data_IF_511663727066
#
_entry.id   IF_511663727066
#
_cell.length_a   1.000
_cell.length_b   1.000
_cell.length_c   1.000
_cell.angle_alpha   90.00
_cell.angle_beta   90.00
_cell.angle_gamma   90.00
#
_symmetry.space_group_name_H-M   'P 1'
#
loop_
_entity.id
_entity.type
_entity.pdbx_description
1 polymer ?
#
# COMPACT_ATOMS: atom_id res chain seq x y z
N UNK A 1 32.55 -37.55 -13.27
CA UNK A 1 31.15 -38.23 -13.69
C UNK A 1 29.94 -37.92 -12.87
N UNK A 2 29.42 -36.45 -12.87
CA UNK A 2 28.44 -36.77 -13.53
C UNK A 2 27.05 -37.49 -13.43
N UNK A 3 25.74 -37.13 -13.02
CA UNK A 3 25.07 -36.58 -13.56
C UNK A 3 24.31 -35.71 -12.89
N UNK A 4 23.97 -34.46 -13.00
CA UNK A 4 22.96 -33.53 -13.13
C UNK A 4 21.50 -34.26 -13.71
N UNK A 5 20.22 -34.77 -13.01
CA UNK A 5 19.42 -34.82 -14.03
C UNK A 5 18.32 -34.00 -13.15
N UNK A 6 18.08 -32.59 -14.04
CA UNK A 6 16.56 -31.57 -14.27
C UNK A 6 15.86 -32.75 -14.52
N UNK A 7 14.42 -31.95 -13.79
CA UNK A 7 13.19 -32.63 -14.41
C UNK A 7 12.16 -31.91 -12.51
N UNK A 8 12.03 -30.77 -12.83
CA UNK A 8 10.58 -30.38 -12.38
C UNK A 8 10.57 -29.05 -13.05
N UNK A 9 9.42 -29.08 -13.93
CA UNK A 9 8.64 -28.23 -14.65
C UNK A 9 7.03 -28.70 -14.35
N UNK A 10 5.69 -27.87 -13.73
CA UNK A 10 4.88 -27.74 -13.89
C UNK A 10 4.13 -28.87 -13.62
N UNK A 11 3.40 -28.96 -12.58
CA UNK A 11 1.78 -29.14 -12.80
C UNK A 11 1.52 -29.63 -11.12
N UNK A 12 0.87 -28.56 -10.01
CA UNK A 12 0.10 -29.09 -9.40
C UNK A 12 -0.63 -27.86 -8.49
N UNK A 13 -1.28 -26.88 -8.85
CA UNK A 13 -2.02 -26.65 -8.06
C UNK A 13 -2.87 -27.50 -7.60
N UNK A 14 -2.78 -27.77 -6.34
CA UNK A 14 -3.37 -28.91 -5.06
C UNK A 14 -4.96 -28.18 -4.69
N UNK A 15 -5.99 -28.23 -5.59
CA UNK A 15 -7.44 -27.98 -5.17
C UNK A 15 -7.39 -28.43 -4.13
N UNK A 16 -7.58 -28.12 -2.90
CA UNK A 16 -7.60 -28.38 -1.59
C UNK A 16 -9.02 -28.43 -1.29
N UNK A 17 -10.07 -29.99 -1.21
CA UNK A 17 -10.78 -30.56 -1.31
C UNK A 17 -11.51 -29.82 0.07
N UNK A 18 -12.77 -29.28 -0.18
CA UNK A 18 -13.67 -28.62 1.20
C UNK A 18 -13.68 -29.59 2.27
N UNK A 19 -13.47 -28.95 2.94
CA UNK A 19 -13.76 -29.56 4.58
C UNK A 19 -14.46 -28.17 5.09
N UNK A 20 -15.57 -28.36 5.44
CA UNK A 20 -16.58 -27.61 5.72
C UNK A 20 -16.58 -27.06 7.49
N UNK A 21 -15.76 -26.06 7.66
CA UNK A 21 -15.66 -25.32 9.07
C UNK A 21 -15.39 -23.97 8.49
N UNK A 22 -17.16 -23.69 9.10
CA UNK A 22 -17.26 -21.78 9.21
C UNK A 22 -16.58 -21.24 8.06
N UNK A 23 -17.73 -20.62 7.61
CA UNK A 23 -18.47 -19.96 6.16
C UNK A 23 -17.77 -18.12 6.20
N UNK A 24 -17.27 -17.64 7.20
CA UNK A 24 -16.72 -16.53 7.28
C UNK A 24 -15.60 -15.88 7.42
N UNK A 25 -14.21 -17.14 7.35
CA UNK A 25 -12.81 -16.67 7.37
C UNK A 25 -12.34 -16.30 5.97
N UNK A 26 -12.99 -17.22 4.91
CA UNK A 26 -12.79 -16.99 3.42
C UNK A 26 -13.07 -15.73 2.95
N UNK A 27 -14.41 -15.46 3.38
CA UNK A 27 -14.89 -14.06 2.37
C UNK A 27 -14.21 -12.89 2.58
N UNK A 28 -13.55 -12.64 3.50
CA UNK A 28 -12.92 -11.71 3.93
C UNK A 28 -11.53 -11.64 3.17
N UNK A 29 -10.79 -12.71 3.04
CA UNK A 29 -9.22 -12.98 2.37
C UNK A 29 -9.77 -12.66 0.59
N UNK A 30 -10.97 -13.14 0.17
CA UNK A 30 -11.81 -12.96 -1.39
C UNK A 30 -11.83 -11.75 -1.45
N UNK A 31 -12.43 -10.51 -0.26
CA UNK A 31 -12.95 -9.84 -0.33
C UNK A 31 -11.31 -8.50 -0.64
N UNK A 32 -10.75 -8.77 0.24
CA UNK A 32 -9.31 -7.87 0.38
C UNK A 32 -8.59 -8.32 -0.94
N UNK A 33 -8.83 -9.14 -1.72
CA UNK A 33 -8.10 -9.49 -3.32
C UNK A 33 -8.52 -9.20 -4.24
N UNK A 34 -9.98 -8.36 -3.98
CA UNK A 34 -10.85 -8.13 -5.17
C UNK A 34 -10.52 -6.08 -4.46
N UNK A 35 -9.69 -5.51 -3.60
CA UNK A 35 -9.68 -4.46 -2.95
C UNK A 35 -9.29 -3.45 -4.44
N UNK A 36 -9.41 -2.82 -4.14
CA UNK A 36 -9.18 -1.21 -5.35
C UNK A 36 -7.41 -1.61 -5.35
N UNK A 37 -6.61 -1.32 -4.64
CA UNK A 37 -5.38 -1.59 -4.31
C UNK A 37 -4.76 -2.81 -5.07
N UNK A 38 -5.52 -3.97 -4.67
CA UNK A 38 -5.07 -5.10 -5.30
C UNK A 38 -5.21 -5.46 -6.91
N UNK A 39 -6.64 -5.14 -6.86
CA UNK A 39 -7.08 -5.43 -8.41
C UNK A 39 -6.03 -4.08 -9.03
N UNK A 40 -5.38 -2.83 -9.10
CA UNK A 40 -4.68 -2.28 -9.57
C UNK A 40 -3.05 -3.17 -9.99
N UNK A 41 -2.70 -3.62 -8.38
CA UNK A 41 -1.80 -4.02 -8.49
C UNK A 41 -1.95 -5.42 -9.52
N UNK A 42 -2.60 -6.29 -9.48
CA UNK A 42 -2.51 -7.19 -10.25
C UNK A 42 -2.44 -6.84 -11.35
N UNK A 43 -3.26 -6.00 -12.31
CA UNK A 43 -3.45 -5.45 -13.72
C UNK A 43 -2.11 -5.32 -13.73
N UNK A 44 -1.19 -4.52 -13.21
CA UNK A 44 -0.12 -3.98 -13.34
C UNK A 44 1.23 -5.36 -13.87
N UNK A 45 0.91 -6.13 -12.33
CA UNK A 45 1.31 -7.25 -12.81
C UNK A 45 1.30 -8.20 -13.56
N UNK A 46 0.12 -8.27 -14.45
CA UNK A 46 -0.10 -9.24 -15.61
C UNK A 46 0.27 -8.15 -17.12
N UNK A 47 0.12 -6.88 -16.75
CA UNK A 47 0.90 -5.92 -18.27
C UNK A 47 2.49 -6.35 -17.79
N UNK A 48 3.11 -6.46 -16.96
CA UNK A 48 4.42 -6.69 -16.89
C UNK A 48 5.18 -8.29 -17.77
N UNK A 49 4.34 -8.89 -16.47
CA UNK A 49 4.08 -10.21 -17.16
C UNK A 49 4.38 -10.76 -18.66
N UNK A 50 3.37 -10.29 -19.47
CA UNK A 50 3.17 -10.14 -20.65
C UNK A 50 4.12 -9.93 -21.60
N UNK A 51 4.91 -8.49 -20.90
CA UNK A 51 6.06 -7.81 -22.02
C UNK A 51 6.87 -8.82 -21.26
N UNK A 52 7.26 -9.29 -20.29
CA UNK A 52 8.40 -9.83 -20.28
C UNK A 52 8.36 -11.30 -20.68
N UNK A 53 7.16 -11.44 -21.17
CA UNK A 53 7.20 -12.78 -22.07
C UNK A 53 7.55 -12.91 -23.09
N UNK A 54 7.49 -11.62 -23.68
CA UNK A 54 7.86 -10.87 -25.39
C UNK A 54 9.54 -10.55 -25.25
N UNK A 55 9.92 -10.99 -24.21
CA UNK A 55 11.65 -10.24 -24.20
C UNK A 55 11.26 -8.85 -23.66
N UNK A 56 10.42 -8.09 -23.10
CA UNK A 56 10.67 -6.55 -23.57
C UNK A 56 10.41 -6.69 -21.95
N UNK A 57 11.61 -5.71 -21.35
CA UNK A 57 11.70 -5.24 -20.26
C UNK A 57 10.78 -3.88 -20.03
N UNK A 58 9.88 -3.69 -18.96
CA UNK A 58 8.94 -2.50 -18.87
C UNK A 58 10.25 -1.90 -17.42
N UNK A 59 10.48 -0.63 -17.62
CA UNK A 59 11.02 -0.08 -16.76
C UNK A 59 10.41 1.01 -15.75
N UNK A 60 10.22 1.61 -14.80
CA UNK A 60 9.46 2.60 -14.23
C UNK A 60 8.66 2.77 -14.22
N UNK A 61 7.76 1.13 -13.82
CA UNK A 61 6.47 1.04 -13.82
C UNK A 61 6.40 0.88 -12.29
N UNK A 62 5.56 1.64 -11.26
CA UNK A 62 5.76 1.53 -10.00
C UNK A 62 4.38 0.67 -9.43
N UNK A 63 4.31 -0.21 -8.85
CA UNK A 63 3.25 -1.15 -8.49
C UNK A 63 2.93 -0.38 -6.80
N UNK A 64 1.25 0.14 -6.75
CA UNK A 64 0.54 0.66 -5.56
C UNK A 64 0.99 -0.53 -4.35
N UNK A 65 1.65 0.01 -3.16
CA UNK A 65 1.53 -0.87 -2.01
C UNK A 65 0.16 -0.78 -1.51
N UNK A 66 -0.14 -1.87 -0.74
CA UNK A 66 -1.04 -2.69 -0.29
C UNK A 66 -0.93 -2.72 1.13
N UNK A 67 -1.63 -2.19 1.64
CA UNK A 67 -2.31 -3.38 3.17
C UNK A 67 -2.64 -4.26 3.18
N UNK A 68 -2.17 -5.43 4.37
CA UNK A 68 -2.83 -6.67 4.41
C UNK A 68 -4.68 -6.80 4.33
N UNK A 69 -5.35 -5.84 4.46
CA UNK A 69 -6.63 -5.20 4.60
C UNK A 69 -7.05 -5.05 3.20
N UNK A 70 -6.29 -5.19 2.30
CA UNK A 70 -6.50 -4.38 0.78
C UNK A 70 -6.96 -3.23 0.56
N UNK A 71 -6.29 -2.48 1.71
CA UNK A 71 -6.41 -0.90 1.71
C UNK A 71 -5.07 -0.68 0.76
N UNK A 72 -4.90 1.09 0.55
CA UNK A 72 -3.81 1.27 -0.20
C UNK A 72 -2.79 1.62 0.80
N UNK A 73 -1.56 1.21 1.48
CA UNK A 73 -0.74 1.40 2.08
C UNK A 73 -0.39 2.88 2.30
N UNK A 74 -0.07 3.28 3.18
CA UNK A 74 -0.46 5.07 4.01
C UNK A 74 1.03 5.89 2.75
N UNK A 75 2.15 5.07 2.82
CA UNK A 75 2.77 5.78 1.48
C UNK A 75 2.83 5.14 0.24
N UNK A 76 2.36 5.95 -0.74
CA UNK A 76 2.76 5.58 -2.20
C UNK A 76 4.49 6.31 -2.57
N UNK A 77 4.80 5.50 -3.35
CA UNK A 77 5.84 6.00 -4.43
C UNK A 77 5.45 6.02 -6.11
N UNK A 78 5.07 6.78 -6.83
CA UNK A 78 5.35 6.95 -8.25
C UNK A 78 6.14 8.49 -8.87
N UNK A 79 7.10 7.55 -9.69
CA UNK A 79 8.24 8.20 -10.73
C UNK A 79 8.81 8.50 -9.24
N UNK A 80 9.46 9.80 -9.58
CA UNK A 80 10.24 11.00 -8.58
C UNK A 80 9.63 10.79 -7.09
N UNK A 81 8.67 11.06 -7.08
CA UNK A 81 7.84 10.79 -5.78
C UNK A 81 7.51 10.18 -4.71
N UNK A 82 7.68 10.29 -3.38
CA UNK A 82 6.69 9.65 -2.78
C UNK A 82 5.84 10.46 -2.06
N UNK A 83 4.53 10.29 -1.60
CA UNK A 83 3.56 10.99 -0.96
C UNK A 83 2.26 9.82 -0.09
N UNK A 84 1.52 10.87 0.21
CA UNK A 84 0.82 10.04 1.51
C UNK A 84 -1.03 10.32 0.46
N UNK A 85 -1.44 8.81 0.97
CA UNK A 85 -2.66 8.50 0.35
C UNK A 85 -3.94 8.00 1.95
N UNK A 86 -4.98 8.11 0.94
CA UNK A 86 -6.28 7.44 2.37
C UNK A 86 -5.87 5.78 2.08
N UNK A 87 -6.73 5.79 3.01
CA UNK A 87 -6.96 4.18 2.55
C UNK A 87 -7.51 3.61 1.25
N UNK A 88 -8.23 4.38 0.06
CA UNK A 88 -8.82 4.39 -0.97
C UNK A 88 -7.74 5.24 -2.04
N UNK A 89 -6.26 5.13 -1.64
CA UNK A 89 -5.89 5.68 -2.55
C UNK A 89 -5.48 7.36 -2.74
N UNK A 90 -6.57 7.97 -2.15
CA UNK A 90 -6.51 9.34 -2.57
C UNK A 90 -5.46 9.97 -2.05
N UNK A 91 -4.48 10.83 -2.32
CA UNK A 91 -3.68 11.65 -2.03
C UNK A 91 -3.70 13.12 -1.00
N UNK A 92 -3.20 13.04 -0.09
CA UNK A 92 -3.18 14.21 0.05
C UNK A 92 -2.06 15.19 -0.25
N UNK A 93 -2.58 16.17 -0.68
CA UNK A 93 -2.04 17.26 -1.78
C UNK A 93 -0.56 17.81 -1.31
N UNK A 94 -0.69 17.61 -0.75
CA UNK A 94 0.60 18.91 0.44
C UNK A 94 1.88 17.69 1.03
N UNK A 95 1.43 16.51 1.33
CA UNK A 95 2.11 15.66 1.67
C UNK A 95 2.90 14.57 0.74
N UNK A 96 4.28 15.28 -0.07
CA UNK A 96 4.76 14.70 -0.77
C UNK A 96 6.19 15.16 -0.63
N UNK A 97 7.11 13.79 -1.24
CA UNK A 97 8.74 14.62 -0.30
C UNK A 97 9.31 13.56 -2.06
N UNK A 98 10.40 14.14 -2.48
CA UNK A 98 11.64 13.30 -3.36
C UNK A 98 12.00 11.87 -2.75
N UNK A 99 11.45 10.95 -3.94
CA UNK A 99 11.69 9.47 -3.86
C UNK A 99 13.05 9.08 -2.99
N UNK A 100 13.94 10.19 -3.35
CA UNK A 100 15.42 9.78 -3.03
C UNK A 100 15.55 10.56 -1.93
N UNK A 101 15.28 11.27 -1.22
CA UNK A 101 15.55 12.14 0.25
C UNK A 101 15.86 11.09 1.00
N UNK A 102 15.78 11.53 1.97
CA UNK A 102 15.75 11.33 3.85
C UNK A 102 14.26 11.16 4.11
N UNK A 103 14.03 11.74 3.93
CA UNK A 103 12.25 12.39 4.19
C UNK A 103 11.64 11.27 3.58
N UNK A 104 11.82 10.54 1.99
CA UNK A 104 11.19 9.43 1.78
C UNK A 104 11.43 8.18 2.51
N UNK A 105 12.82 8.21 3.07
CA UNK A 105 13.30 7.07 3.72
C UNK A 105 12.60 6.66 5.25
N UNK A 106 12.26 7.78 5.69
CA UNK A 106 11.23 8.22 7.06
C UNK A 106 10.11 7.75 6.71
N UNK A 107 9.39 8.46 5.59
CA UNK A 107 8.02 8.21 5.44
C UNK A 107 7.05 7.81 5.89
N UNK A 108 6.34 7.73 6.88
CA UNK A 108 4.89 7.06 7.16
C UNK A 108 3.37 7.66 7.81
N UNK A 109 3.56 8.78 6.81
CA UNK A 109 2.08 8.84 7.36
C UNK A 109 1.15 9.47 8.57
N UNK A 110 1.42 9.45 9.21
CA UNK A 110 0.89 8.83 10.45
C UNK A 110 -0.24 9.98 10.87
N UNK A 111 0.58 11.19 10.68
CA UNK A 111 0.24 12.98 11.07
C UNK A 111 -0.64 13.12 10.32
N UNK A 112 -0.55 12.97 8.85
CA UNK A 112 -1.23 13.52 7.93
C UNK A 112 -2.94 12.76 7.84
N UNK A 113 -2.37 10.97 7.78
CA UNK A 113 -3.82 10.35 8.02
C UNK A 113 -4.85 10.18 9.24
N UNK A 114 -3.87 10.45 10.75
CA UNK A 114 -5.09 10.98 11.66
C UNK A 114 -5.75 12.49 12.05
N UNK A 115 -4.50 13.24 11.31
CA UNK A 115 -5.92 14.85 11.32
C UNK A 115 -6.61 14.53 10.10
N UNK A 116 -6.88 13.93 9.30
CA UNK A 116 -7.82 13.58 8.12
C UNK A 116 -9.20 13.22 8.53
N UNK A 117 -8.78 12.11 9.20
CA UNK A 117 -10.22 10.98 10.08
C UNK A 117 -10.59 11.77 10.95
N UNK A 118 -9.50 12.57 11.74
CA UNK A 118 -9.95 13.50 13.03
C UNK A 118 -11.05 14.11 12.28
N UNK A 119 -10.91 14.82 11.17
CA UNK A 119 -11.46 16.27 10.40
C UNK A 119 -12.89 15.80 10.07
N UNK A 120 -12.53 14.81 10.11
CA UNK A 120 -13.94 13.98 9.04
C UNK A 120 -14.86 13.32 9.71
N UNK A 121 -14.51 12.89 11.16
CA UNK A 121 -15.55 12.30 12.33
C UNK A 121 -16.71 13.13 12.78
N UNK A 122 -16.78 14.05 12.51
CA UNK A 122 -17.90 14.83 12.44
C UNK A 122 -18.54 15.29 14.19
N UNK A 123 -17.40 15.01 15.17
CA UNK A 123 -17.56 15.12 16.61
C UNK A 123 -17.16 16.57 16.64
N UNK A 124 -17.73 17.53 16.70
CA UNK A 124 -17.39 18.81 17.72
C UNK A 124 -17.55 18.86 18.72
N UNK A 125 -16.31 17.98 19.44
CA UNK A 125 -16.06 17.99 21.06
C UNK A 125 -14.89 18.96 21.07
N UNK A 126 -14.71 19.05 22.44
CA UNK A 126 -13.63 19.80 22.62
C UNK A 126 -12.20 19.20 23.19
N UNK A 127 -12.24 17.90 22.37
CA UNK A 127 -10.94 16.65 22.27
C UNK A 127 -10.27 17.15 21.10
N UNK A 128 -11.38 17.59 19.81
CA UNK A 128 -10.45 18.02 18.56
C UNK A 128 -9.29 18.84 18.48
N UNK A 129 -8.94 20.25 19.66
CA UNK A 129 -8.29 20.76 20.20
C UNK A 129 -7.15 20.29 20.30
N UNK A 130 -6.78 19.29 20.82
CA UNK A 130 -5.61 18.37 21.30
C UNK A 130 -4.84 18.04 19.83
N UNK A 131 -5.61 18.00 18.72
CA UNK A 131 -5.00 17.27 17.03
C UNK A 131 -5.13 18.18 16.35
N UNK A 132 -5.51 19.49 16.62
CA UNK A 132 -4.86 20.83 16.03
C UNK A 132 -3.42 21.29 16.55
N UNK A 133 -2.81 20.94 17.76
CA UNK A 133 -1.77 21.43 18.01
C UNK A 133 -0.90 20.34 17.29
N UNK A 134 -0.91 19.32 16.95
CA UNK A 134 0.40 18.82 16.07
C UNK A 134 0.24 19.09 14.55
N UNK A 135 1.77 19.48 13.78
CA UNK A 135 2.48 20.13 12.89
C UNK A 135 2.86 18.73 12.12
N UNK A 136 2.41 18.46 11.13
CA UNK A 136 2.72 17.72 10.24
C UNK A 136 3.82 18.12 9.20
N UNK A 137 4.69 17.42 9.47
CA UNK A 137 6.36 17.55 7.75
C UNK A 137 5.71 17.02 6.84
N UNK A 138 6.27 17.16 5.69
CA UNK A 138 5.78 16.96 4.00
C UNK A 138 6.08 15.49 4.28
N UNK A 139 6.55 14.45 4.83
CA UNK A 139 6.55 13.24 4.56
C UNK A 139 5.43 12.85 5.16
N UNK A 140 4.33 13.34 5.77
CA UNK A 140 3.39 13.27 6.41
C UNK A 140 3.47 12.71 8.04
N UNK A 141 5.02 13.10 8.13
CA UNK A 141 5.21 12.37 9.56
C UNK A 141 4.69 13.16 11.01
N UNK A 142 4.45 12.88 12.09
CA UNK A 142 4.44 14.14 13.50
C UNK A 142 5.85 14.87 13.64
N UNK A 143 5.51 16.15 13.18
CA UNK A 143 6.55 17.30 13.70
C UNK A 143 7.15 16.86 15.02
N UNK A 144 8.42 16.80 15.81
CA UNK A 144 8.48 16.76 17.59
C UNK A 144 7.77 18.44 17.91
N UNK A 145 7.59 18.30 19.09
CA UNK A 145 7.13 19.17 19.97
C UNK A 145 7.68 20.22 19.89
N UNK A 146 7.71 21.46 19.29
CA UNK A 146 8.71 22.54 19.79
C UNK A 146 8.78 22.86 20.85
N UNK A 147 9.65 22.82 21.72
CA UNK A 147 9.98 23.62 23.09
C UNK A 147 9.16 25.30 23.15
N UNK A 148 8.65 25.05 23.85
CA UNK A 148 7.68 26.73 24.21
C UNK A 148 8.63 26.71 25.11
#
# INVERSE_FOLDING_TARGET
MTHYNSNFASSELRAFTARNDNETIHKDFDATFRSKCWNERNSLKQIIKKHKDQNIALIGIDLPECDLDGSYAPVQCRKEKCFCVDENGKRYGEYEVNRYSKDAEDMNCRCVRDKFLIRNEQTKNENMKLFDIYKCAKNGNYRPKESI
#
